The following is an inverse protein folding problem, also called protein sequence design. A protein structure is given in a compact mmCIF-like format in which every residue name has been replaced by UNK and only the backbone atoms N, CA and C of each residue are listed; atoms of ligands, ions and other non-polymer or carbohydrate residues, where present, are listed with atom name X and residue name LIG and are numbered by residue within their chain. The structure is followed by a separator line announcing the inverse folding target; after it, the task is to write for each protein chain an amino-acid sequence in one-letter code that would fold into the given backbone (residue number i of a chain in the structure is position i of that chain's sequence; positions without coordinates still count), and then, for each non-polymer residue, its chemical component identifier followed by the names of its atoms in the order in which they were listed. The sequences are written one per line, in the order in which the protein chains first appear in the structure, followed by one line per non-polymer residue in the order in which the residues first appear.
data_IF_195309698230
#
_entry.id   IF_195309698230
#
_cell.length_a   1.000
_cell.length_b   1.000
_cell.length_c   1.000
_cell.angle_alpha   90.00
_cell.angle_beta   90.00
_cell.angle_gamma   90.00
#
_symmetry.space_group_name_H-M   'P 1'
#
loop_
_entity.id
_entity.type
_entity.pdbx_description
1 polymer ?
#
# COMPACT_ATOMS: atom_id res chain seq x y z
N UNK A 1 6.06 -8.53 -27.54
CA UNK A 1 4.53 -10.03 -27.69
C UNK A 1 4.47 -9.68 -29.48
N UNK A 2 4.56 -11.05 -29.99
CA UNK A 2 4.74 -10.50 -31.57
C UNK A 2 3.03 -10.62 -32.46
N UNK A 3 2.76 -10.81 -31.61
CA UNK A 3 1.10 -11.12 -32.10
C UNK A 3 0.01 -10.82 -31.45
N UNK A 4 0.26 -9.34 -30.18
CA UNK A 4 -0.87 -8.96 -29.63
C UNK A 4 -2.16 -9.86 -28.85
N UNK A 5 -2.07 -10.79 -29.12
CA UNK A 5 -3.30 -12.07 -28.58
C UNK A 5 -3.52 -11.70 -27.39
N UNK A 6 -2.67 -11.56 -26.48
CA UNK A 6 -2.36 -11.47 -25.31
C UNK A 6 -1.69 -10.27 -24.06
N UNK A 7 -1.66 -9.79 -23.27
CA UNK A 7 -1.02 -8.70 -22.37
C UNK A 7 -1.02 -7.68 -23.55
N UNK A 8 -2.24 -7.09 -24.43
CA UNK A 8 -2.40 -6.30 -24.85
C UNK A 8 -2.34 -4.98 -24.24
N UNK A 9 -1.34 -3.93 -23.95
CA UNK A 9 -1.14 -2.58 -23.39
C UNK A 9 0.23 -2.66 -22.48
N UNK A 10 0.29 -4.17 -22.32
CA UNK A 10 1.74 -4.43 -20.86
C UNK A 10 2.90 -4.48 -21.36
N UNK A 11 3.94 -3.58 -20.82
CA UNK A 11 5.11 -3.83 -21.13
C UNK A 11 5.81 -5.30 -20.46
N UNK A 12 6.67 -5.56 -21.18
CA UNK A 12 7.86 -6.49 -20.22
C UNK A 12 8.94 -6.15 -20.75
N UNK A 13 10.09 -5.91 -19.82
CA UNK A 13 11.63 -5.51 -19.96
C UNK A 13 12.32 -6.58 -20.87
N UNK A 14 13.23 -6.86 -21.39
CA UNK A 14 14.16 -6.94 -22.41
C UNK A 14 14.38 -8.80 -21.17
N UNK A 15 14.11 -9.50 -21.68
CA UNK A 15 14.74 -11.52 -20.93
C UNK A 15 15.89 -11.94 -21.24
N UNK A 16 17.06 -11.03 -20.34
CA UNK A 16 18.39 -11.43 -20.62
C UNK A 16 18.80 -12.53 -19.71
N UNK A 17 17.84 -13.17 -19.53
CA UNK A 17 18.31 -14.74 -18.50
C UNK A 17 18.23 -15.63 -19.07
N UNK A 18 18.44 -16.90 -18.06
CA UNK A 18 18.37 -18.19 -18.78
C UNK A 18 16.43 -18.60 -17.98
N UNK A 19 15.80 -19.70 -19.38
CA UNK A 19 15.00 -20.62 -18.81
C UNK A 19 14.84 -20.68 -17.45
N UNK A 20 13.58 -20.36 -16.46
CA UNK A 20 13.50 -20.32 -15.25
C UNK A 20 12.57 -21.58 -15.05
N UNK A 21 12.00 -22.44 -15.33
CA UNK A 21 11.73 -23.56 -15.21
C UNK A 21 11.69 -24.75 -16.50
N UNK A 22 12.13 -26.26 -16.48
CA UNK A 22 12.05 -26.71 -15.48
C UNK A 22 13.50 -27.09 -14.74
N UNK A 23 13.89 -26.77 -13.52
CA UNK A 23 14.90 -27.85 -12.99
C UNK A 23 14.88 -28.85 -12.03
N UNK A 24 16.29 -29.71 -11.71
CA UNK A 24 16.28 -30.79 -11.03
C UNK A 24 16.69 -29.98 -9.38
N UNK A 25 15.62 -30.22 -8.53
CA UNK A 25 16.01 -29.86 -7.31
C UNK A 25 17.26 -29.65 -6.60
N UNK A 26 17.75 -28.49 -5.71
CA UNK A 26 19.01 -28.42 -5.54
C UNK A 26 20.24 -28.39 -6.28
N UNK A 27 20.11 -28.42 -7.92
CA UNK A 27 20.73 -28.40 -9.29
C UNK A 27 20.87 -27.44 -9.95
N UNK A 28 21.69 -26.67 -10.95
CA UNK A 28 21.71 -25.93 -12.04
C UNK A 28 21.44 -26.36 -13.51
N UNK A 29 21.03 -28.16 -13.22
CA UNK A 29 20.47 -29.25 -14.37
C UNK A 29 19.02 -28.88 -14.57
N UNK A 30 18.78 -28.58 -16.14
CA UNK A 30 17.47 -28.95 -16.36
C UNK A 30 16.72 -30.15 -16.44
N UNK A 31 15.10 -30.44 -15.93
CA UNK A 31 15.04 -31.60 -16.20
C UNK A 31 15.27 -32.91 -16.81
N UNK A 32 15.97 -33.32 -15.73
CA UNK A 32 16.25 -35.03 -16.38
C UNK A 32 15.79 -35.68 -15.58
N UNK A 33 14.01 -35.65 -15.54
CA UNK A 33 12.95 -36.69 -15.56
C UNK A 33 12.96 -37.36 -16.97
N UNK A 34 12.17 -38.55 -16.77
CA UNK A 34 11.34 -39.16 -17.96
C UNK A 34 10.72 -38.23 -18.32
N UNK A 35 9.92 -36.96 -18.64
CA UNK A 35 9.17 -36.09 -18.81
C UNK A 35 10.12 -35.12 -19.70
N UNK A 36 11.27 -35.10 -19.32
CA UNK A 36 12.28 -34.49 -20.27
C UNK A 36 11.59 -32.78 -20.36
N UNK A 37 11.26 -31.79 -19.62
CA UNK A 37 10.27 -30.60 -19.66
C UNK A 37 11.49 -29.97 -20.53
N UNK A 38 11.09 -29.29 -21.68
CA UNK A 38 11.95 -28.34 -22.32
C UNK A 38 11.57 -26.77 -21.55
N UNK A 39 12.95 -26.47 -21.23
CA UNK A 39 13.53 -25.37 -20.58
C UNK A 39 12.43 -23.74 -20.57
N UNK A 40 11.54 -23.42 -20.15
CA UNK A 40 10.69 -22.40 -20.40
C UNK A 40 11.09 -21.30 -19.41
N UNK A 41 10.37 -19.88 -19.82
CA UNK A 41 10.51 -18.74 -18.97
C UNK A 41 8.87 -18.64 -18.46
N UNK A 42 8.53 -19.53 -17.42
CA UNK A 42 7.36 -19.43 -16.92
C UNK A 42 6.84 -18.30 -15.97
N UNK A 43 8.34 -17.68 -15.76
CA UNK A 43 8.02 -17.10 -14.25
C UNK A 43 8.29 -15.42 -14.96
N UNK A 44 7.45 -14.50 -15.06
CA UNK A 44 7.68 -13.04 -15.94
C UNK A 44 7.14 -12.28 -15.10
N UNK A 45 7.36 -10.63 -15.20
CA UNK A 45 7.02 -9.54 -14.68
C UNK A 45 6.38 -8.68 -15.47
N UNK A 46 5.45 -8.51 -16.08
CA UNK A 46 5.01 -7.24 -16.44
C UNK A 46 4.30 -5.97 -15.96
N UNK A 47 4.24 -5.01 -16.23
CA UNK A 47 3.78 -3.89 -16.19
C UNK A 47 3.02 -3.12 -17.11
N UNK A 48 2.15 -2.51 -16.86
CA UNK A 48 1.06 -0.84 -17.74
C UNK A 48 1.09 0.03 -16.88
N UNK A 49 1.34 1.09 -17.33
CA UNK A 49 0.92 2.44 -17.16
C UNK A 49 -0.01 3.35 -18.19
N UNK A 50 -0.63 3.59 -17.10
CA UNK A 50 -1.83 4.71 -18.64
C UNK A 50 -1.27 6.00 -18.91
N UNK A 51 0.05 6.25 -18.38
CA UNK A 51 1.16 7.27 -18.56
C UNK A 51 2.09 6.87 -18.98
N UNK A 52 2.88 6.91 -20.21
CA UNK A 52 3.87 6.18 -20.31
C UNK A 52 4.90 7.43 -20.31
N UNK A 53 4.48 8.55 -20.05
CA UNK A 53 5.78 9.77 -19.90
C UNK A 53 5.00 10.73 -19.11
N UNK A 54 5.92 10.89 -17.62
CA UNK A 54 5.51 12.26 -17.09
C UNK A 54 6.80 13.27 -17.53
N UNK A 55 6.05 14.82 -17.31
CA UNK A 55 6.68 15.77 -17.57
C UNK A 55 7.15 16.12 -16.04
N UNK A 56 8.14 16.59 -16.25
CA UNK A 56 8.79 17.20 -15.34
C UNK A 56 8.91 18.21 -15.77
N UNK A 57 9.01 19.54 -15.18
CA UNK A 57 9.24 20.98 -15.20
C UNK A 57 9.15 21.73 -16.17
N UNK A 58 7.94 21.68 -16.93
CA UNK A 58 7.97 21.86 -18.35
C UNK A 58 9.21 22.09 -19.10
N UNK A 59 10.30 20.65 -19.22
CA UNK A 59 11.31 21.23 -20.52
C UNK A 59 11.67 19.51 -20.44
N UNK A 60 11.43 18.29 -19.82
CA UNK A 60 12.07 17.08 -19.74
C UNK A 60 10.45 15.80 -20.07
N UNK A 61 10.61 15.07 -20.64
CA UNK A 61 9.36 14.05 -20.62
C UNK A 61 10.65 12.44 -20.12
N UNK A 62 9.85 12.35 -18.70
CA UNK A 62 10.65 11.22 -18.34
C UNK A 62 9.47 9.80 -18.22
N UNK A 63 10.07 8.84 -18.51
CA UNK A 63 9.54 7.20 -18.00
C UNK A 63 8.96 7.58 -17.16
N UNK A 64 7.49 7.30 -16.87
CA UNK A 64 6.68 6.73 -15.86
C UNK A 64 7.28 5.91 -14.88
N UNK A 65 7.41 4.62 -15.83
CA UNK A 65 8.28 3.47 -14.91
C UNK A 65 9.34 3.22 -16.01
N UNK A 66 10.78 3.31 -15.49
CA UNK A 66 12.36 2.72 -15.71
C UNK A 66 12.33 1.40 -14.82
N UNK A 67 12.83 0.61 -15.64
CA UNK A 67 13.38 -0.79 -15.03
C UNK A 67 14.78 -0.58 -14.89
N UNK A 68 15.19 -1.07 -13.73
CA UNK A 68 16.26 -0.42 -13.12
C UNK A 68 17.63 -2.58 -13.38
N UNK A 69 16.34 -3.10 -12.95
CA UNK A 69 17.19 -4.80 -12.97
C UNK A 69 16.27 -5.27 -13.34
N UNK A 70 16.06 -6.35 -14.32
CA UNK A 70 14.97 -7.44 -14.34
C UNK A 70 15.97 -8.74 -14.49
N UNK A 71 15.84 -9.55 -13.91
CA UNK A 71 16.53 -11.34 -13.72
C UNK A 71 16.23 -12.19 -12.65
N UNK A 72 16.95 -13.77 -13.15
CA UNK A 72 16.46 -14.53 -12.18
C UNK A 72 17.93 -14.94 -11.35
N UNK A 73 17.28 -15.42 -10.22
CA UNK A 73 18.00 -15.92 -9.46
C UNK A 73 18.66 -16.94 -9.60
N UNK A 74 19.89 -17.34 -9.25
CA UNK A 74 20.65 -18.31 -9.57
C UNK A 74 21.02 -19.38 -8.27
N UNK A 75 21.15 -18.36 -7.59
CA UNK A 75 21.70 -19.45 -6.14
C UNK A 75 20.72 -19.69 -5.01
N UNK A 76 19.80 -19.35 -5.83
CA UNK A 76 17.88 -20.24 -4.65
C UNK A 76 17.73 -21.45 -5.61
N UNK A 77 18.09 -22.34 -5.48
CA UNK A 77 17.31 -23.56 -6.68
C UNK A 77 16.91 -24.44 -5.10
N UNK A 78 16.30 -24.27 -4.26
CA UNK A 78 15.35 -25.57 -3.51
C UNK A 78 14.22 -25.82 -4.53
N UNK A 79 13.63 -25.15 -5.10
CA UNK A 79 12.55 -25.36 -6.26
C UNK A 79 13.12 -25.75 -7.31
N UNK A 80 12.36 -26.68 -8.28
CA UNK A 80 11.80 -26.56 -9.71
C UNK A 80 11.66 -25.26 -10.76
N UNK A 81 11.77 -24.11 -10.24
CA UNK A 81 11.86 -22.85 -10.26
C UNK A 81 12.78 -21.84 -10.02
N UNK A 82 13.37 -21.31 -10.80
CA UNK A 82 14.13 -20.31 -9.98
C UNK A 82 13.62 -18.60 -10.31
N UNK A 83 13.53 -17.77 -8.67
CA UNK A 83 13.07 -17.13 -8.70
C UNK A 83 13.39 -15.57 -9.51
N UNK A 84 12.60 -15.15 -9.81
CA UNK A 84 12.50 -13.88 -11.17
C UNK A 84 12.06 -12.65 -10.11
N UNK A 85 12.80 -11.04 -10.21
CA UNK A 85 12.87 -10.11 -9.66
C UNK A 85 13.00 -9.18 -10.42
N UNK A 86 12.56 -7.94 -10.60
CA UNK A 86 12.33 -6.91 -10.72
C UNK A 86 12.45 -5.69 -10.11
N UNK A 87 12.81 -4.78 -10.72
CA UNK A 87 13.96 -3.50 -9.81
C UNK A 87 13.26 -2.51 -10.46
N UNK A 88 12.21 -1.61 -10.31
CA UNK A 88 11.52 -0.86 -11.46
C UNK A 88 11.55 0.88 -10.63
N UNK A 89 12.00 2.19 -11.11
CA UNK A 89 11.58 3.81 -10.58
C UNK A 89 10.56 3.87 -10.96
N UNK A 90 9.53 4.05 -10.46
CA UNK A 90 8.34 4.95 -10.85
C UNK A 90 7.99 6.15 -10.22
N UNK A 91 7.60 6.96 -11.31
CA UNK A 91 7.66 8.64 -11.16
C UNK A 91 5.95 8.67 -11.10
N UNK A 92 5.39 9.18 -9.58
CA UNK A 92 3.84 9.28 -9.42
C UNK A 92 4.35 10.85 -9.78
N UNK A 93 3.06 11.32 -10.63
CA UNK A 93 2.59 12.54 -10.39
C UNK A 93 1.64 12.70 -9.51
N UNK A 94 2.20 13.15 -8.07
CA UNK A 94 1.79 13.90 -7.12
C UNK A 94 0.97 15.17 -7.37
N UNK A 95 -0.90 15.50 -8.04
CA UNK A 95 -0.98 16.78 -7.58
C UNK A 95 -2.09 16.87 -6.57
N UNK A 96 -1.64 17.17 -5.49
CA UNK A 96 -2.23 17.96 -3.96
C UNK A 96 -2.92 19.36 -4.47
N UNK A 97 -3.57 19.38 -4.90
CA UNK A 97 -4.22 20.79 -4.66
C UNK A 97 -4.21 21.04 -3.30
N UNK A 98 -3.60 22.40 -3.19
CA UNK A 98 -3.21 23.01 -1.52
C UNK A 98 -4.44 23.07 -0.92
N UNK A 99 -5.54 23.72 -2.01
CA UNK A 99 -6.62 24.26 -1.65
C UNK A 99 -7.93 23.59 -1.00
N UNK A 100 -7.80 22.19 -2.03
CA UNK A 100 -8.94 21.14 -1.63
C UNK A 100 -8.28 20.35 -0.20
N UNK A 101 -7.04 19.87 -0.28
CA UNK A 101 -6.38 19.59 0.82
C UNK A 101 -6.27 20.10 2.11
N UNK A 102 -6.44 22.11 1.91
CA UNK A 102 -6.78 22.53 3.39
C UNK A 102 -8.23 22.70 3.83
N UNK A 103 -9.18 22.42 2.58
CA UNK A 103 -10.52 22.73 2.93
C UNK A 103 -10.77 21.38 3.71
N UNK A 104 -10.58 19.88 2.96
CA UNK A 104 -10.87 18.41 3.85
C UNK A 104 -10.28 18.77 5.16
N UNK A 105 -9.13 19.35 5.53
CA UNK A 105 -8.55 19.04 6.67
C UNK A 105 -9.23 20.13 7.53
N UNK A 106 -9.45 21.08 7.23
CA UNK A 106 -10.46 21.98 8.33
C UNK A 106 -11.42 21.38 8.19
N UNK A 107 -12.37 21.22 7.46
CA UNK A 107 -13.73 20.35 7.32
C UNK A 107 -13.17 19.13 8.26
N UNK A 108 -12.57 18.26 8.58
CA UNK A 108 -12.18 17.26 9.21
C UNK A 108 -11.89 17.85 10.88
N UNK A 109 -11.14 18.72 10.95
CA UNK A 109 -10.77 19.29 12.38
C UNK A 109 -12.48 19.24 12.83
N UNK A 110 -12.75 20.26 12.21
CA UNK A 110 -14.30 21.21 12.42
C UNK A 110 -15.18 19.74 13.12
N UNK A 111 -15.07 18.53 12.39
CA UNK A 111 -16.02 17.67 12.66
C UNK A 111 -15.59 17.27 13.98
N UNK A 112 -14.04 16.58 14.06
CA UNK A 112 -13.07 16.29 15.37
C UNK A 112 -13.97 16.90 16.43
N UNK A 113 -13.67 18.55 16.57
CA UNK A 113 -13.90 19.51 17.14
C UNK A 113 -15.37 19.08 17.88
N UNK A 114 -16.17 19.03 16.78
CA UNK A 114 -17.80 19.02 16.95
C UNK A 114 -18.10 17.50 17.94
N UNK A 115 -17.67 16.56 17.46
CA UNK A 115 -17.82 14.96 18.44
C UNK A 115 -17.11 15.22 19.53
N UNK A 116 -15.73 15.70 19.88
CA UNK A 116 -15.18 16.08 21.32
C UNK A 116 -15.96 16.73 22.33
N UNK A 117 -16.85 17.64 21.85
CA UNK A 117 -17.88 18.63 22.48
C UNK A 117 -19.29 17.65 22.75
N UNK A 118 -19.66 17.13 21.73
CA UNK A 118 -21.19 16.28 21.84
C UNK A 118 -20.69 15.11 22.90
N UNK A 119 -19.20 14.40 23.18
CA UNK A 119 -18.79 13.75 23.99
C UNK A 119 -18.73 14.28 25.51
N UNK A 120 -18.68 15.34 25.50
CA UNK A 120 -18.29 15.50 27.20
C UNK A 120 -19.82 15.68 27.92
N UNK A 121 -19.22 14.70 28.76
CA UNK A 121 -20.38 14.29 29.99
C UNK A 121 -21.11 15.63 30.79
N UNK A 122 -22.47 15.31 30.64
CA UNK A 122 -23.04 16.57 31.38
C UNK A 122 -23.63 15.67 32.67
N UNK A 123 -23.21 16.31 33.36
CA UNK A 123 -23.61 16.14 35.26
C UNK A 123 -24.29 16.91 35.86
N UNK A 124 -25.78 16.64 36.33
CA UNK A 124 -26.46 17.78 36.80
C UNK A 124 -26.75 16.97 37.94
N UNK A 125 -26.00 18.44 38.88
CA UNK A 125 -26.43 18.11 40.58
C UNK A 125 -27.80 19.04 40.87
N UNK A 126 -28.75 17.69 41.09
CA UNK A 126 -29.95 18.44 42.05
C UNK A 126 -29.41 19.20 43.22
N UNK A 127 -29.52 20.00 43.87
CA UNK A 127 -29.33 19.98 45.34
C UNK A 127 -30.73 19.52 45.98
N UNK A 128 -30.54 18.81 46.90
CA UNK A 128 -31.07 17.84 48.00
C UNK A 128 -31.68 18.97 48.85
N UNK A 129 -32.81 19.63 49.27
CA UNK A 129 -32.85 20.95 49.96
C UNK A 129 -32.25 20.67 51.42
N UNK A 130 -31.79 21.39 52.16
CA UNK A 130 -30.56 21.01 53.33
C UNK A 130 -31.90 20.41 54.55
N UNK A 131 -31.72 19.14 54.73
CA UNK A 131 -32.40 18.60 55.66
C UNK A 131 -31.83 18.77 57.21
N UNK A 132 -32.38 19.92 57.58
CA UNK A 132 -31.93 20.23 59.12
C UNK A 132 -32.18 19.52 59.79
N UNK A 133 -31.90 18.90 60.40
CA UNK A 133 -32.19 17.89 61.77
C UNK A 133 -32.10 18.58 63.00
N UNK A 134 -33.51 19.12 63.31
CA UNK A 134 -33.55 19.57 64.90
C UNK A 134 -33.26 18.25 65.80
N UNK A 135 -31.86 18.10 66.44
CA UNK A 135 -32.74 17.07 67.88
C UNK A 135 -33.17 17.86 68.95
N UNK A 136 -33.04 17.02 70.22
CA UNK A 136 -33.37 17.55 71.01
C UNK A 136 -33.14 19.48 71.68
N UNK A 137 -34.01 20.10 71.34
CA UNK A 137 -33.65 21.57 71.62
C UNK A 137 -34.36 21.79 73.18
N UNK A 138 -33.41 22.27 74.26
CA UNK A 138 -33.47 22.58 75.47
C UNK A 138 -33.35 23.74 75.03
N UNK A 139 -34.66 24.61 75.52
CA UNK A 139 -34.65 26.09 75.92
C UNK A 139 -34.16 25.97 77.60
N UNK A 140 -33.63 27.18 77.52
CA UNK A 140 -33.03 27.31 79.08
C UNK A 140 -34.11 28.54 79.09
N UNK A 141 -34.89 28.48 80.34
CA UNK A 141 -35.56 29.18 80.69
C UNK A 141 -35.03 30.29 81.87
N UNK A 142 -34.96 31.68 81.29
CA UNK A 142 -34.37 32.75 82.16
C UNK A 142 -32.92 33.32 81.56
#
# INVERSE_FOLDING_TARGET
MKLERIFTGYYEPPVNFLPTYKFDINTDNYDTSEKFRTPSWTDRILYRSKRTKVLMNNQNELETIQTMYYSSSTNIKFSDHRPVSGLYLVVIKYSCDEKRSNRIREELIREFDRIENESIPIIEVYPRPPQIIFNHIRYLDK
#
